data_IF_816017439921
#
_entry.id   IF_816017439921
#
_cell.length_a   1.000
_cell.length_b   1.000
_cell.length_c   1.000
_cell.angle_alpha   90.00
_cell.angle_beta   90.00
_cell.angle_gamma   90.00
#
_symmetry.space_group_name_H-M   'P 1'
#
loop_
_entity.id
_entity.type
_entity.pdbx_description
1 polymer ?
#
# COMPACT_ATOMS: atom_id res chain seq x y z
N UNK A 1 1.74 10.30 -15.49
CA UNK A 1 1.07 9.26 -14.76
C UNK A 1 -0.08 8.86 -15.40
N UNK A 2 -0.59 8.36 -16.31
CA UNK A 2 -1.98 8.37 -16.79
C UNK A 2 -2.75 7.38 -16.19
N UNK A 3 -4.15 8.12 -16.02
CA UNK A 3 -4.55 7.06 -14.97
C UNK A 3 -4.19 6.89 -13.01
N UNK A 4 -4.27 8.16 -13.28
CA UNK A 4 -3.50 8.35 -11.68
C UNK A 4 -3.88 9.54 -11.72
N UNK A 5 -4.65 9.57 -10.39
CA UNK A 5 -4.72 10.98 -9.69
C UNK A 5 -4.31 11.16 -7.90
N UNK A 6 -3.95 12.55 -7.03
CA UNK A 6 -2.68 12.47 -6.09
C UNK A 6 -4.06 13.62 -5.36
N UNK A 7 -3.94 12.98 -4.11
CA UNK A 7 -4.50 13.86 -2.94
C UNK A 7 -3.39 14.47 -2.14
N UNK A 8 -2.63 15.38 -2.03
CA UNK A 8 -1.63 15.96 -1.63
C UNK A 8 -1.27 15.86 0.38
N UNK A 9 -2.87 16.05 0.93
CA UNK A 9 -3.18 15.60 2.08
C UNK A 9 -4.56 15.13 2.03
N UNK A 10 -4.46 14.04 2.77
CA UNK A 10 -5.53 13.13 3.75
C UNK A 10 -5.50 12.48 5.05
N UNK A 11 -6.41 13.24 5.54
CA UNK A 11 -6.14 13.27 7.07
C UNK A 11 -7.50 12.29 7.92
N UNK A 12 -6.97 10.88 8.28
CA UNK A 12 -7.55 9.96 9.25
C UNK A 12 -7.56 9.24 10.05
N UNK A 13 -8.55 8.64 11.00
CA UNK A 13 -7.65 8.00 12.59
C UNK A 13 -6.87 6.68 12.07
N UNK A 14 -7.01 6.02 11.14
CA UNK A 14 -6.30 5.02 11.01
C UNK A 14 -4.71 6.00 10.28
N UNK A 15 -4.41 6.45 9.39
CA UNK A 15 -3.61 6.61 8.48
C UNK A 15 -2.48 7.86 9.64
N UNK A 16 -3.86 9.04 10.15
CA UNK A 16 -2.95 10.38 10.05
C UNK A 16 -2.52 10.95 9.10
N UNK A 17 -1.94 12.06 8.73
CA UNK A 17 -1.97 13.17 7.66
C UNK A 17 -0.81 12.32 6.63
N UNK A 18 -1.48 12.11 5.60
CA UNK A 18 -0.51 11.52 4.55
C UNK A 18 -1.01 11.93 3.20
N UNK A 19 -0.24 12.08 2.38
CA UNK A 19 -0.55 12.34 1.06
C UNK A 19 -0.84 10.51 0.25
N UNK A 20 -1.83 10.60 -0.64
CA UNK A 20 -2.64 9.49 -1.11
C UNK A 20 -2.61 9.70 -2.70
N UNK A 21 -1.78 8.51 -3.28
CA UNK A 21 -2.03 8.32 -5.09
C UNK A 21 -3.08 6.93 -5.09
N UNK A 22 -3.81 6.78 -5.90
CA UNK A 22 -5.30 6.10 -6.17
C UNK A 22 -4.75 6.29 -7.56
N UNK A 23 -4.45 5.06 -8.66
CA UNK A 23 -4.75 4.50 -10.12
C UNK A 23 -6.13 3.67 -10.08
N UNK A 24 -6.44 3.15 -11.49
CA UNK A 24 -7.41 2.67 -12.03
C UNK A 24 -7.81 1.60 -11.47
N UNK A 25 -9.06 1.05 -10.63
CA UNK A 25 -9.19 -0.45 -10.30
C UNK A 25 -9.61 -0.76 -11.36
N UNK A 26 -8.70 -2.16 -11.81
CA UNK A 26 -9.03 -3.23 -12.57
C UNK A 26 -7.87 -3.12 -13.58
N UNK A 27 -7.59 -2.17 -14.38
CA UNK A 27 -6.88 -1.57 -15.33
C UNK A 27 -5.47 -1.82 -14.68
N UNK A 28 -5.42 -1.24 -13.60
CA UNK A 28 -3.53 -1.16 -13.28
C UNK A 28 -3.13 -2.01 -12.40
N UNK A 29 -4.57 -2.94 -12.00
CA UNK A 29 -4.17 -4.26 -11.25
C UNK A 29 -3.75 -5.26 -11.54
N UNK A 30 -3.12 -6.55 -11.07
CA UNK A 30 -2.66 -7.77 -11.73
C UNK A 30 -3.72 -8.79 -11.87
N UNK A 31 -3.61 -9.70 -12.75
CA UNK A 31 -5.00 -10.55 -13.12
C UNK A 31 -4.92 -11.59 -12.10
N UNK A 32 -3.51 -11.85 -11.52
CA UNK A 32 -3.40 -12.64 -10.30
C UNK A 32 -3.89 -12.05 -8.90
N UNK A 33 -4.53 -10.62 -8.87
CA UNK A 33 -4.88 -9.81 -7.57
C UNK A 33 -6.51 -10.84 -7.16
N UNK A 34 -6.32 -11.19 -5.59
CA UNK A 34 -6.95 -11.94 -5.91
C UNK A 34 -8.54 -11.67 -4.94
N UNK A 35 -8.31 -9.98 -4.46
CA UNK A 35 -9.30 -9.30 -4.21
C UNK A 35 -10.26 -8.61 -5.42
N UNK A 36 -9.79 -8.88 -6.69
CA UNK A 36 -10.41 -8.36 -8.11
C UNK A 36 -11.85 -8.93 -7.71
N UNK A 37 -11.60 -10.53 -7.65
CA UNK A 37 -13.31 -10.80 -7.81
C UNK A 37 -13.89 -11.02 -6.20
N UNK A 38 -12.88 -11.18 -5.85
CA UNK A 38 -13.11 -11.55 -3.96
C UNK A 38 -13.90 -10.05 -3.05
N UNK A 39 -14.31 -9.27 -3.49
CA UNK A 39 -14.00 -8.03 -2.94
C UNK A 39 -13.48 -6.88 -2.48
N UNK A 40 -12.74 -6.25 -3.19
CA UNK A 40 -11.65 -5.46 -2.99
C UNK A 40 -12.25 -4.31 -2.56
N UNK A 41 -11.61 -3.53 -1.83
CA UNK A 41 -12.33 -2.60 -0.93
C UNK A 41 -12.12 -1.28 -1.65
N UNK A 42 -11.27 -0.98 -3.21
CA UNK A 42 -11.17 -0.18 -3.54
C UNK A 42 -12.56 0.33 -5.00
N UNK A 43 -13.56 -0.58 -4.27
CA UNK A 43 -14.68 -0.75 -5.57
C UNK A 43 -15.96 -0.34 -4.47
N UNK A 44 -15.38 0.07 -3.33
CA UNK A 44 -16.31 0.51 -2.24
C UNK A 44 -15.93 2.04 -1.79
N UNK A 45 -16.92 2.80 -1.47
CA UNK A 45 -17.11 4.80 -1.05
C UNK A 45 -16.72 4.57 0.11
N UNK A 46 -15.64 5.42 0.42
CA UNK A 46 -15.06 6.53 -0.28
C UNK A 46 -14.09 6.39 -1.96
N UNK A 47 -13.49 5.05 -1.92
CA UNK A 47 -12.04 4.94 -2.57
C UNK A 47 -12.92 4.61 -3.91
N UNK A 48 -13.42 4.10 -3.87
CA UNK A 48 -14.24 4.01 -5.36
C UNK A 48 -14.27 5.11 -6.79
N UNK A 49 -14.49 6.23 -5.54
CA UNK A 49 -14.96 7.75 -6.19
C UNK A 49 -13.46 8.10 -6.64
N UNK A 50 -12.42 7.98 -6.14
CA UNK A 50 -10.92 8.35 -5.92
C UNK A 50 -10.77 7.79 -7.13
N UNK A 51 -10.91 6.30 -6.98
CA UNK A 51 -10.75 5.01 -8.39
C UNK A 51 -10.61 5.51 -9.77
N UNK A 52 -12.89 6.10 -9.40
CA UNK A 52 -13.02 6.48 -10.81
C UNK A 52 -12.92 7.56 -11.27
N UNK A 53 -12.17 8.90 -10.44
CA UNK A 53 -11.42 10.23 -10.90
C UNK A 53 -10.26 10.08 -11.62
N UNK A 54 -9.62 8.65 -10.80
CA UNK A 54 -8.41 8.78 -11.14
C UNK A 54 -8.43 8.26 -12.83
N UNK A 55 -9.58 7.53 -13.23
CA UNK A 55 -9.73 7.39 -15.00
C UNK A 55 -9.17 8.08 -16.15
N UNK A 56 -9.60 9.33 -15.80
CA UNK A 56 -10.02 10.35 -16.64
C UNK A 56 -8.43 11.61 -16.05
N UNK A 57 -7.85 11.11 -15.19
CA UNK A 57 -6.49 12.43 -14.63
C UNK A 57 -5.06 11.55 -15.73
N UNK A 58 -4.15 12.42 -15.66
CA UNK A 58 -2.55 12.73 -15.35
C UNK A 58 -2.04 12.76 -14.14
N UNK A 59 -1.41 12.51 -13.54
CA UNK A 59 -0.47 13.03 -12.66
C UNK A 59 0.67 13.19 -13.04
N UNK A 60 1.10 14.61 -12.94
CA UNK A 60 2.53 14.92 -12.81
C UNK A 60 2.79 14.49 -11.40
N UNK A 61 3.72 13.68 -11.32
CA UNK A 61 4.10 13.24 -10.31
C UNK A 61 5.12 14.38 -9.18
N UNK A 62 6.21 14.80 -9.52
CA UNK A 62 7.07 15.87 -9.54
C UNK A 62 6.04 17.04 -9.13
N UNK A 63 5.13 17.80 -9.64
CA UNK A 63 4.36 18.27 -9.38
C UNK A 63 3.71 18.28 -7.91
N UNK A 64 3.15 17.04 -7.60
CA UNK A 64 2.32 16.11 -6.93
C UNK A 64 3.09 16.24 -5.62
N UNK A 65 4.48 15.77 -5.49
CA UNK A 65 5.76 15.92 -4.55
C UNK A 65 6.16 17.55 -4.16
N UNK A 66 5.89 18.35 -4.68
CA UNK A 66 6.03 19.59 -4.26
C UNK A 66 4.64 20.33 -3.80
N UNK A 67 3.49 19.79 -4.30
CA UNK A 67 2.35 20.04 -3.04
C UNK A 67 2.16 19.37 -1.54
N UNK A 68 2.82 18.31 -1.69
CA UNK A 68 2.90 17.27 -0.72
C UNK A 68 4.03 17.71 0.18
N UNK A 69 4.92 18.61 -0.21
CA UNK A 69 5.96 19.01 0.83
C UNK A 69 5.04 20.39 1.42
N UNK A 70 4.38 21.06 0.42
CA UNK A 70 4.05 22.26 1.04
C UNK A 70 2.76 21.67 2.15
N UNK A 71 1.62 21.27 2.44
CA UNK A 71 0.31 20.68 2.80
C UNK A 71 0.77 19.84 3.82
N UNK A 72 1.58 18.90 3.63
CA UNK A 72 1.55 17.95 4.25
C UNK A 72 2.48 17.80 5.45
N UNK A 73 2.44 17.90 6.80
CA UNK A 73 3.33 18.10 7.60
C UNK A 73 3.89 16.36 7.91
N UNK A 74 3.74 15.28 7.92
CA UNK A 74 4.66 14.23 7.37
C UNK A 74 5.44 13.72 6.89
N UNK A 75 5.09 14.14 5.53
CA UNK A 75 5.49 14.48 4.16
C UNK A 75 5.62 12.90 3.98
N UNK A 76 4.71 12.11 3.81
CA UNK A 76 4.31 10.61 3.52
C UNK A 76 3.27 10.59 2.62
N UNK A 77 3.74 9.52 1.74
CA UNK A 77 2.71 9.38 0.09
C UNK A 77 2.73 7.76 0.41
N UNK A 78 1.54 7.51 0.49
CA UNK A 78 0.60 6.04 0.39
C UNK A 78 0.32 6.12 -0.96
N UNK A 79 1.25 5.45 -1.62
CA UNK A 79 0.71 4.50 -3.14
C UNK A 79 -0.20 3.50 -3.55
N UNK A 80 -1.12 3.30 -4.61
CA UNK A 80 -1.78 2.74 -4.66
C UNK A 80 -2.63 2.18 -3.36
N UNK A 81 -3.52 3.16 -3.14
CA UNK A 81 -4.54 3.44 -2.38
C UNK A 81 -5.84 2.60 -3.20
N UNK A 82 -5.55 2.57 -4.15
CA UNK A 82 -6.69 2.00 -5.07
C UNK A 82 -5.34 1.55 -6.67
N UNK A 83 -5.95 0.56 -7.03
CA UNK A 83 -5.13 0.10 -7.82
C UNK A 83 -3.62 -0.26 -8.21
N UNK A 84 -3.04 -0.83 -9.03
CA UNK A 84 -1.59 -1.09 -8.63
C UNK A 84 -0.53 -1.07 -9.61
N UNK A 85 0.40 -1.24 -9.82
CA UNK A 85 1.81 -0.85 -10.62
C UNK A 85 1.62 -1.75 -12.19
N UNK A 86 0.56 -1.77 -12.57
CA UNK A 86 0.18 -2.77 -13.94
C UNK A 86 -0.18 -1.81 -14.83
N UNK A 87 -0.69 -2.19 -15.95
CA UNK A 87 -1.59 -2.18 -17.04
C UNK A 87 -1.41 -2.76 -17.98
N UNK A 88 -2.76 -3.42 -18.11
CA UNK A 88 -3.53 -4.71 -18.87
C UNK A 88 -2.33 -5.91 -17.93
N UNK A 89 -2.24 -6.13 -17.73
CA UNK A 89 -1.56 -7.38 -16.66
C UNK A 89 0.12 -7.50 -16.95
N UNK A 90 0.57 -6.41 -17.22
CA UNK A 90 1.92 -5.89 -17.68
C UNK A 90 2.35 -4.91 -16.86
N UNK A 91 3.91 -4.94 -15.98
CA UNK A 91 4.26 -3.37 -15.07
C UNK A 91 4.34 -2.77 -16.04
N UNK A 92 3.57 -1.69 -15.27
CA UNK A 92 3.81 0.06 -16.08
C UNK A 92 5.07 0.36 -15.98
N UNK A 93 5.51 0.30 -16.94
CA UNK A 93 7.15 0.82 -16.73
C UNK A 93 7.55 2.35 -16.34
N UNK A 94 6.57 2.94 -17.32
CA UNK A 94 6.77 4.44 -17.40
C UNK A 94 6.11 5.11 -15.72
N UNK A 95 5.21 4.32 -15.27
CA UNK A 95 5.03 4.32 -14.17
C UNK A 95 6.15 4.30 -13.09
N UNK A 96 6.45 2.94 -13.36
CA UNK A 96 7.58 2.81 -12.00
C UNK A 96 8.72 3.51 -12.07
N UNK A 97 9.29 3.67 -13.83
CA UNK A 97 10.67 4.72 -13.74
C UNK A 97 10.16 6.03 -13.26
N UNK A 98 8.92 6.18 -13.78
CA UNK A 98 9.01 7.90 -13.43
C UNK A 98 8.76 8.42 -11.78
N UNK A 99 8.21 7.00 -10.43
CA UNK A 99 8.19 7.07 -9.38
C UNK A 99 9.62 7.10 -8.79
N UNK A 100 9.98 6.11 -9.32
CA UNK A 100 11.93 5.96 -9.11
C UNK A 100 12.62 7.07 -9.24
N UNK A 101 12.30 7.93 -10.21
CA UNK A 101 12.82 9.27 -10.60
C UNK A 101 12.23 10.27 -9.59
N UNK A 102 11.58 10.12 -9.55
CA UNK A 102 10.36 11.58 -8.23
C UNK A 102 10.96 11.50 -6.88
N UNK A 103 11.34 9.45 -6.52
CA UNK A 103 11.66 9.70 -5.50
C UNK A 103 12.96 9.52 -5.03
N UNK A 104 13.89 9.65 -6.13
CA UNK A 104 15.37 9.86 -5.79
C UNK A 104 15.50 11.67 -5.94
N UNK A 105 14.68 12.64 -6.56
CA UNK A 105 15.07 13.66 -6.68
C UNK A 105 14.39 14.37 -5.55
N UNK A 106 13.75 13.85 -4.76
CA UNK A 106 12.82 14.00 -3.38
C UNK A 106 13.05 13.54 -1.96
N UNK A 107 14.09 13.34 -1.45
CA UNK A 107 14.92 12.11 -0.82
C UNK A 107 14.05 12.42 0.98
N UNK A 108 13.71 14.11 1.21
CA UNK A 108 13.30 14.40 2.41
C UNK A 108 11.52 13.63 2.11
N UNK A 109 10.96 12.77 1.05
CA UNK A 109 9.33 12.57 1.14
C UNK A 109 9.46 10.89 1.18
N UNK A 110 9.01 10.78 2.22
CA UNK A 110 9.04 8.99 1.88
C UNK A 110 8.00 8.14 1.29
N UNK A 111 8.12 7.50 0.59
CA UNK A 111 6.48 7.04 -0.88
C UNK A 111 6.63 5.37 -0.20
N UNK A 112 5.32 4.75 0.31
CA UNK A 112 5.17 3.75 0.73
C UNK A 112 4.40 2.86 -0.53
N UNK A 113 3.71 1.96 -1.13
CA UNK A 113 2.61 0.96 -1.23
C UNK A 113 2.71 -0.30 -1.54
N UNK A 114 2.03 -0.90 -1.63
CA UNK A 114 1.86 -2.48 -1.95
C UNK A 114 1.66 -2.97 -3.30
N UNK A 115 1.73 -4.28 -3.80
CA UNK A 115 1.51 -4.49 -5.17
C UNK A 115 1.28 -6.40 -4.87
N UNK A 116 0.42 -6.28 -5.52
CA UNK A 116 -0.23 -7.99 -5.81
C UNK A 116 0.87 -8.96 -6.38
N UNK A 117 1.09 -7.91 -7.27
CA UNK A 117 2.37 -8.92 -8.43
C UNK A 117 3.66 -8.72 -8.13
N UNK A 118 4.74 -8.64 -7.19
CA UNK A 118 5.44 -8.70 -6.71
C UNK A 118 6.30 -9.42 -7.65
N UNK A 119 6.21 -10.48 -8.26
CA UNK A 119 7.02 -11.62 -8.68
C UNK A 119 6.90 -10.71 -10.38
N UNK A 120 6.11 -10.06 -10.85
CA UNK A 120 6.37 -9.60 -12.17
C UNK A 120 7.24 -8.34 -12.48
N UNK A 121 6.96 -7.91 -10.83
CA UNK A 121 7.85 -6.48 -10.59
C UNK A 121 9.39 -6.92 -10.78
N UNK A 122 9.43 -7.48 -9.79
CA UNK A 122 10.81 -8.51 -9.84
C UNK A 122 11.25 -8.90 -11.06
N UNK A 123 10.82 -9.69 -11.75
CA UNK A 123 11.58 -10.43 -12.77
C UNK A 123 11.20 -9.00 -14.24
N UNK A 124 10.38 -8.18 -13.48
CA UNK A 124 10.22 -6.85 -14.91
C UNK A 124 11.94 -5.66 -14.92
N UNK A 125 12.69 -5.86 -13.39
CA UNK A 125 13.66 -5.33 -13.23
C UNK A 125 14.30 -4.53 -11.69
N UNK A 126 12.79 -4.39 -11.60
CA UNK A 126 11.96 -3.49 -10.09
C UNK A 126 12.06 -4.34 -9.05
N UNK A 127 13.78 -4.45 -8.45
CA UNK A 127 13.94 -5.06 -7.14
C UNK A 127 13.46 -4.49 -5.73
N UNK A 128 13.77 -4.89 -4.36
CA UNK A 128 13.59 -3.73 -3.93
C UNK A 128 15.26 -2.80 -3.15
N UNK A 129 16.50 -3.46 -4.17
CA UNK A 129 17.67 -2.73 -3.93
C UNK A 129 17.94 -1.91 -4.93
N UNK A 130 16.97 -1.49 -5.72
CA UNK A 130 16.98 -0.86 -7.08
C UNK A 130 15.98 -0.02 -6.70
N UNK A 131 15.30 0.46 -5.25
CA UNK A 131 14.44 1.36 -4.95
C UNK A 131 15.63 2.40 -4.37
N UNK A 132 15.23 3.92 -4.61
CA UNK A 132 16.14 4.53 -3.33
C UNK A 132 15.52 4.65 -1.93
N UNK A 133 16.31 4.64 -1.06
CA UNK A 133 15.91 4.83 0.50
C UNK A 133 14.67 4.64 1.23
N UNK A 134 13.86 6.24 0.43
CA UNK A 134 12.75 7.09 0.56
C UNK A 134 11.43 6.00 -0.30
N UNK A 135 11.66 4.95 -0.86
CA UNK A 135 10.77 4.35 -1.78
C UNK A 135 10.73 2.70 -0.80
N UNK A 136 9.57 2.59 -0.91
CA UNK A 136 9.20 1.20 -0.41
C UNK A 136 7.95 0.81 -1.53
N UNK A 137 8.14 -0.38 -1.96
CA UNK A 137 7.03 -1.08 -2.21
C UNK A 137 7.10 -2.61 -1.68
N UNK A 138 6.35 -2.77 -0.99
CA UNK A 138 5.60 -4.26 -0.51
C UNK A 138 5.21 -4.72 -1.11
N UNK A 139 5.20 -6.13 -1.43
CA UNK A 139 4.28 -7.14 -1.36
C UNK A 139 3.24 -7.62 -0.84
N UNK A 140 2.43 -7.54 -1.37
CA UNK A 140 1.25 -8.06 -0.94
C UNK A 140 0.82 -9.80 -1.09
N UNK A 141 0.73 -10.50 0.45
CA UNK A 141 0.63 -11.68 0.32
C UNK A 141 -0.33 -12.14 1.03
N UNK A 142 -1.38 -13.48 0.28
CA UNK A 142 -2.04 -13.76 0.66
C UNK A 142 -2.06 -15.03 2.07
N UNK A 143 -0.74 -15.55 1.94
CA UNK A 143 -0.51 -16.42 3.07
C UNK A 143 0.81 -16.84 3.23
N UNK A 144 1.04 -17.71 4.06
CA UNK A 144 2.96 -17.78 3.58
C UNK A 144 3.50 -18.87 3.22
N UNK A 145 2.84 -19.45 2.16
CA UNK A 145 3.76 -19.44 0.92
C UNK A 145 4.17 -18.71 0.04
N UNK A 146 3.39 -17.51 -0.34
CA UNK A 146 3.30 -16.11 -0.66
C UNK A 146 4.33 -15.26 -0.22
N UNK A 147 4.32 -15.61 1.34
CA UNK A 147 5.63 -14.13 1.55
C UNK A 147 6.82 -15.12 1.95
N UNK A 148 6.95 -16.41 2.14
CA UNK A 148 8.56 -16.97 2.64
C UNK A 148 8.81 -16.72 1.11
N UNK A 149 8.06 -16.95 -0.64
CA UNK A 149 8.68 -16.69 -1.83
C UNK A 149 8.88 -14.84 -2.05
N UNK A 150 8.39 -14.29 -1.54
CA UNK A 150 8.72 -12.77 -1.18
C UNK A 150 9.85 -12.62 -0.56
N UNK A 151 9.68 -12.96 0.41
CA UNK A 151 11.96 -13.31 1.33
C UNK A 151 12.47 -13.78 0.94
N UNK A 152 12.13 -14.86 0.05
CA UNK A 152 13.41 -15.32 -0.89
C UNK A 152 14.06 -14.10 -1.66
N UNK A 153 12.80 -14.22 -2.43
CA UNK A 153 13.29 -12.30 -3.38
C UNK A 153 13.59 -10.96 -3.06
N UNK A 154 14.01 -11.14 -1.42
CA UNK A 154 14.22 -10.04 -0.55
C UNK A 154 13.29 -8.84 -0.29
N UNK A 155 12.01 -9.19 -0.87
CA UNK A 155 10.95 -8.11 -0.94
C UNK A 155 10.19 -8.38 0.90
N UNK A 156 9.90 -6.97 1.40
CA UNK A 156 9.69 -6.95 2.83
C UNK A 156 8.06 -6.85 1.99
N UNK A 157 7.43 -7.92 2.88
CA UNK A 157 5.95 -8.07 2.52
C UNK A 157 4.72 -8.15 4.01
N UNK A 158 3.66 -7.76 3.34
CA UNK A 158 2.35 -7.41 3.94
C UNK A 158 1.27 -8.39 3.79
N UNK A 159 1.11 -9.35 4.91
CA UNK A 159 0.37 -10.68 5.10
C UNK A 159 -0.92 -10.45 5.25
N UNK A 160 -1.91 -10.84 5.24
CA UNK A 160 -3.52 -11.10 5.52
C UNK A 160 -3.23 -12.11 6.35
N UNK A 161 -4.21 -11.86 7.71
CA UNK A 161 -4.23 -12.86 8.40
C UNK A 161 -5.84 -12.79 9.23
N UNK A 162 -6.45 -13.90 9.26
CA UNK A 162 -7.85 -14.20 9.81
C UNK A 162 -7.87 -14.32 11.46
N UNK A 163 -6.67 -14.90 11.98
CA UNK A 163 -6.31 -15.08 13.09
C UNK A 163 -5.66 -14.04 13.61
N UNK A 164 -5.51 -13.33 14.32
CA UNK A 164 -4.82 -12.28 15.53
C UNK A 164 -4.26 -12.92 16.68
N UNK A 165 -4.54 -14.60 16.94
CA UNK A 165 -4.20 -15.31 18.08
C UNK A 165 -3.17 -16.11 16.98
N UNK A 166 -2.81 -16.64 15.93
CA UNK A 166 -1.94 -17.28 15.23
C UNK A 166 -0.52 -16.68 15.49
N UNK A 167 0.41 -17.64 15.40
CA UNK A 167 1.84 -17.63 15.62
C UNK A 167 2.45 -16.45 14.37
N UNK A 168 2.93 -15.34 14.79
CA UNK A 168 3.66 -14.78 13.52
C UNK A 168 4.99 -15.62 13.24
N UNK A 169 5.40 -15.40 12.47
CA UNK A 169 7.38 -15.66 12.13
C UNK A 169 8.02 -14.97 12.66
N UNK A 170 9.20 -14.98 13.36
CA UNK A 170 10.18 -14.05 13.83
C UNK A 170 10.47 -12.87 13.70
N UNK A 171 10.51 -12.63 12.41
CA UNK A 171 10.69 -11.42 11.14
C UNK A 171 9.19 -10.82 10.99
N UNK A 172 8.06 -11.48 11.68
CA UNK A 172 6.55 -10.60 11.39
C UNK A 172 6.10 -10.14 12.48
N UNK A 173 5.75 -8.76 12.33
CA UNK A 173 4.84 -8.25 13.43
C UNK A 173 3.32 -7.89 12.84
N UNK A 174 2.04 -8.12 14.16
CA UNK A 174 0.80 -7.73 13.65
C UNK A 174 0.77 -6.08 13.76
N UNK A 175 -0.18 -5.14 12.14
CA UNK A 175 0.30 -4.07 12.77
C UNK A 175 -0.72 -3.77 14.00
N UNK A 176 0.17 -2.58 14.54
CA UNK A 176 -0.43 -1.92 16.26
C UNK A 176 -1.74 -1.76 15.78
N UNK A 177 -1.83 -1.05 14.69
CA UNK A 177 -3.64 0.04 14.54
C UNK A 177 -4.61 -1.32 14.28
N UNK A 178 -4.44 -2.26 13.67
CA UNK A 178 -5.41 -3.38 13.54
C UNK A 178 -5.57 -4.25 14.47
N UNK A 179 -4.96 -4.63 14.83
CA UNK A 179 -3.73 -5.10 16.46
C UNK A 179 -5.17 -4.52 17.87
N UNK A 180 -4.79 -3.42 17.95
CA UNK A 180 -5.80 -2.49 18.63
C UNK A 180 -7.05 -2.40 18.22
N UNK A 181 -7.82 -2.42 16.98
CA UNK A 181 -9.07 -2.50 16.60
C UNK A 181 -9.48 -4.05 16.87
N UNK A 182 -8.84 -4.99 16.58
CA UNK A 182 -9.47 -6.44 16.59
C UNK A 182 -9.73 -6.48 18.20
N UNK A 183 -9.37 -6.10 19.05
CA UNK A 183 -9.35 -5.80 20.36
C UNK A 183 -10.25 -5.08 20.98
N UNK A 184 -10.87 -4.55 20.14
CA UNK A 184 -12.07 -3.12 20.21
C UNK A 184 -11.49 -2.09 21.01
N UNK A 185 -9.85 -2.05 20.92
CA UNK A 185 -9.28 -0.40 21.66
C UNK A 185 -8.97 0.63 20.46
N UNK A 186 -9.11 1.77 20.91
CA UNK A 186 -8.26 3.26 19.98
C UNK A 186 -7.19 2.52 20.08
N UNK A 187 -6.37 2.49 19.13
CA UNK A 187 -4.96 3.19 18.45
C UNK A 187 -4.48 4.26 18.97
N UNK A 188 -3.31 3.95 19.21
CA UNK A 188 -2.59 4.96 20.38
C UNK A 188 -1.31 5.62 19.28
N UNK A 189 -1.35 5.22 18.06
CA UNK A 189 -0.59 5.70 16.71
C UNK A 189 -1.42 5.70 15.82
N UNK A 190 -0.83 6.33 14.83
CA UNK A 190 -1.32 6.72 13.65
C UNK A 190 -0.50 6.16 12.64
N UNK A 191 -0.49 5.39 11.40
CA UNK A 191 0.65 5.29 10.27
C UNK A 191 1.69 6.03 10.06
N UNK A 192 0.87 7.38 10.18
CA UNK A 192 2.23 8.46 10.21
C UNK A 192 3.06 8.38 11.36
N UNK A 193 2.97 8.16 12.51
CA UNK A 193 3.58 7.85 13.59
C UNK A 193 4.41 6.76 13.30
N UNK A 194 3.80 5.41 13.21
CA UNK A 194 3.76 4.31 13.31
C UNK A 194 4.91 3.82 12.33
N UNK A 195 5.41 4.08 11.03
CA UNK A 195 5.67 4.46 9.97
C UNK A 195 6.70 2.51 9.88
N UNK A 196 5.89 1.57 10.41
CA UNK A 196 6.46 -0.36 10.55
C UNK A 196 6.54 -0.25 9.13
N UNK A 197 5.51 -0.09 7.87
CA UNK A 197 5.72 -0.34 6.52
C UNK A 197 6.57 0.25 6.12
N UNK A 198 7.62 0.93 6.30
CA UNK A 198 7.87 1.48 5.18
C UNK A 198 9.48 2.66 6.20
N UNK A 199 9.57 2.99 7.12
CA UNK A 199 11.00 3.37 7.51
C UNK A 199 11.87 2.47 7.56
N UNK A 200 13.07 3.04 7.30
CA UNK A 200 14.49 2.11 6.81
C UNK A 200 14.64 1.06 7.97
N UNK A 201 14.61 2.01 9.30
CA UNK A 201 14.91 1.30 10.69
C UNK A 201 14.08 -0.38 10.73
N UNK A 202 13.24 -0.58 9.94
CA UNK A 202 12.05 -1.79 10.19
C UNK A 202 12.12 -2.07 8.47
N UNK A 203 13.15 -2.37 7.82
CA UNK A 203 13.45 -3.21 6.78
C UNK A 203 13.43 -4.37 6.76
N UNK A 204 13.40 -5.10 7.49
CA UNK A 204 14.17 -6.21 7.75
C UNK A 204 12.42 -6.95 8.96
N UNK A 205 11.11 -5.82 9.13
CA UNK A 205 10.05 -6.42 9.50
C UNK A 205 9.22 -6.58 8.71
N UNK A 206 8.00 -7.62 8.80
CA UNK A 206 7.47 -7.80 7.71
C UNK A 206 5.66 -7.28 8.42
N UNK A 207 4.36 -7.56 8.03
CA UNK A 207 3.50 -6.82 8.72
C UNK A 207 2.92 -7.39 8.52
N UNK A 208 1.74 -8.23 9.62
CA UNK A 208 0.09 -9.28 9.52
C UNK A 208 -0.42 -8.11 9.70
N UNK A 209 -1.64 -8.33 8.77
CA UNK A 209 -3.19 -7.14 8.65
C UNK A 209 -4.06 -7.98 9.37
N UNK A 210 -4.99 -7.48 9.70
CA UNK A 210 -5.83 -8.31 9.97
C UNK A 210 -7.35 -8.56 8.70
N UNK A 211 -8.12 -9.53 7.99
CA UNK A 211 -8.78 -9.71 7.08
C UNK A 211 -9.95 -8.95 7.49
N UNK A 212 -9.97 -7.86 7.33
CA UNK A 212 -11.70 -7.38 7.56
C UNK A 212 -12.59 -7.91 6.37
N UNK A 213 -13.54 -9.06 6.37
CA UNK A 213 -14.36 -9.16 5.51
C UNK A 213 -15.45 -7.79 6.23
N UNK A 214 -15.91 -7.39 4.90
CA UNK A 214 -16.63 -6.42 4.66
C UNK A 214 -17.78 -6.78 4.93
N UNK A 215 -18.44 -7.38 5.98
CA UNK A 215 -19.81 -7.33 6.35
C UNK A 215 -19.88 -7.14 7.56
N UNK A 216 -20.75 -6.20 7.60
CA UNK A 216 -21.75 -6.31 9.31
C UNK A 216 -21.39 -7.59 9.87
N UNK A 217 -20.94 -7.65 10.88
CA UNK A 217 -21.70 -8.57 12.12
C UNK A 217 -23.05 -8.24 12.37
N UNK A 218 -24.09 -9.03 11.60
CA UNK A 218 -25.25 -9.17 12.03
C UNK A 218 -25.31 -9.16 13.63
N UNK A 219 -25.37 -7.88 14.53
CA UNK A 219 -25.88 -7.86 15.68
C UNK A 219 -26.83 -9.28 15.95
N UNK A 220 -26.30 -10.41 16.29
CA UNK A 220 -27.54 -11.46 17.37
C UNK A 220 -28.44 -11.05 18.06
N UNK A 221 -29.43 -10.80 17.59
CA UNK A 221 -30.78 -10.57 18.17
C UNK A 221 -30.81 -11.63 19.76
N UNK A 222 -30.83 -11.92 20.75
CA UNK A 222 -30.88 -12.51 22.19
C UNK A 222 -32.66 -12.63 21.13
#
# INVERSE_FOLDING_TARGET
>A
MKGTSGTPLSDNRKTGPMANVYRTVGVTCPSTCPLLERGCYAKRWPVALHAKRAQEKTLDFNAFLQEVRKKNPSKIVRLNVSGDVFVNDEVDREFMDELIAAAKANPDILIYGYTHGFEKVHAAGYTPDTFPANLTLLASVDDKDTAAKAAAYGWKYARVERDYTAKTDEDEVFCPIDAAKSKGIEPKTTCAECKLCFAEKYKNVNIVFQYVTGGRKKKGGA
#
